data_IF_010729545577
#
_entry.id   IF_010729545577
#
_cell.length_a   1.000
_cell.length_b   1.000
_cell.length_c   1.000
_cell.angle_alpha   90.00
_cell.angle_beta   90.00
_cell.angle_gamma   90.00
#
_symmetry.space_group_name_H-M   'P 1'
#
loop_
_entity.id
_entity.type
_entity.pdbx_description
1 polymer ?
#
# COMPACT_ATOMS: atom_id res chain seq x y z
N UNK A 1 19.72 -18.37 19.40
CA UNK A 1 19.77 -17.29 19.36
C UNK A 1 18.42 -16.86 19.49
N UNK A 2 17.87 -15.74 20.34
CA UNK A 2 17.13 -15.12 20.48
C UNK A 2 16.80 -14.26 19.90
N UNK A 3 16.18 -14.37 18.42
CA UNK A 3 15.66 -13.11 17.87
C UNK A 3 14.89 -12.43 18.47
N UNK A 4 15.47 -11.16 18.97
CA UNK A 4 13.84 -10.31 19.62
C UNK A 4 13.82 -9.83 18.26
N UNK A 5 12.36 -10.09 18.39
CA UNK A 5 11.32 -9.23 17.61
C UNK A 5 11.68 -7.73 17.46
N UNK A 6 12.36 -7.06 17.08
CA UNK A 6 12.86 -5.69 16.81
C UNK A 6 11.50 -5.00 16.22
N UNK A 7 11.34 -4.17 17.48
CA UNK A 7 9.43 -3.83 17.27
C UNK A 7 9.88 -2.76 16.51
N UNK A 8 9.05 -3.52 14.84
CA UNK A 8 9.48 -2.40 13.79
C UNK A 8 8.52 -0.80 14.07
N UNK A 9 9.17 0.04 13.61
CA UNK A 9 8.68 1.13 13.61
C UNK A 9 7.33 0.80 12.93
N UNK A 10 6.19 1.64 12.79
CA UNK A 10 5.25 1.23 12.27
C UNK A 10 4.91 2.89 11.71
N UNK A 11 4.90 3.06 10.00
CA UNK A 11 4.39 4.35 9.50
C UNK A 11 3.62 4.14 8.70
N UNK A 12 2.77 5.51 8.88
CA UNK A 12 1.58 5.71 8.20
C UNK A 12 1.87 7.17 7.01
N UNK A 13 2.01 6.76 6.18
CA UNK A 13 2.36 7.50 5.04
C UNK A 13 1.06 8.78 4.79
N UNK A 14 0.52 9.48 4.63
CA UNK A 14 -0.45 10.63 4.06
C UNK A 14 -0.16 11.44 3.17
N UNK A 15 -0.50 11.41 2.08
CA UNK A 15 -0.16 11.67 0.57
C UNK A 15 -1.50 12.87 0.37
N UNK A 16 -1.12 13.78 0.11
CA UNK A 16 -1.74 15.11 -0.54
C UNK A 16 -1.41 15.74 -2.20
N UNK A 17 -2.47 15.35 -2.48
CA UNK A 17 -2.55 16.80 -3.94
C UNK A 17 -2.24 17.83 -3.08
N UNK A 18 -2.09 18.96 -3.88
CA UNK A 18 -2.08 20.34 -3.57
C UNK A 18 -2.90 21.39 -3.82
N UNK A 19 -2.98 21.57 -5.33
CA UNK A 19 -4.15 22.46 -5.73
C UNK A 19 -5.72 21.83 -4.94
N UNK A 20 -6.38 22.83 -4.57
CA UNK A 20 -8.07 22.16 -4.40
C UNK A 20 -7.92 21.03 -3.13
N UNK A 21 -7.04 21.10 -2.38
CA UNK A 21 -6.35 19.81 -1.74
C UNK A 21 -6.00 20.87 -0.38
N UNK A 22 -4.68 21.33 -0.15
CA UNK A 22 -4.18 22.06 0.50
C UNK A 22 -4.44 23.59 0.65
N UNK A 23 -4.31 24.46 -0.77
CA UNK A 23 -4.68 25.24 -1.28
C UNK A 23 -6.04 25.15 -2.09
N UNK A 24 -7.51 26.10 -1.45
CA UNK A 24 -8.41 26.62 -2.57
C UNK A 24 -8.44 26.72 -3.92
N UNK A 25 -7.39 27.07 -4.21
CA UNK A 25 -6.88 27.51 -5.87
C UNK A 25 -6.04 26.61 -6.35
N UNK A 26 -5.90 26.99 -7.80
CA UNK A 26 -4.58 26.51 -8.56
C UNK A 26 -3.19 27.54 -8.11
N UNK A 27 -2.37 27.05 -7.58
CA UNK A 27 -1.18 27.85 -7.15
C UNK A 27 -0.77 28.96 -8.06
N UNK A 28 -1.04 28.47 -9.33
CA UNK A 28 -0.16 29.33 -10.51
C UNK A 28 -1.35 30.29 -10.61
N UNK A 29 -2.08 30.07 -10.54
CA UNK A 29 -3.41 31.47 -10.03
C UNK A 29 -3.50 32.32 -9.56
N UNK A 30 -2.58 31.81 -8.55
CA UNK A 30 -2.85 32.49 -7.12
C UNK A 30 -1.07 34.10 -7.54
N UNK A 31 -1.56 34.65 -8.06
CA UNK A 31 -0.46 35.89 -8.56
C UNK A 31 0.03 35.42 -9.62
N UNK A 32 1.08 34.61 -10.15
CA UNK A 32 1.98 34.22 -11.39
C UNK A 32 1.34 34.42 -12.55
N UNK A 33 0.19 34.05 -12.90
CA UNK A 33 -0.47 34.01 -14.25
C UNK A 33 -0.51 35.55 -14.28
N UNK A 34 -0.94 36.57 -13.26
CA UNK A 34 -1.89 38.07 -13.64
C UNK A 34 -0.90 38.79 -13.60
N UNK A 35 0.80 38.46 -12.94
CA UNK A 35 1.99 39.27 -13.49
C UNK A 35 2.03 39.11 -14.77
N UNK A 36 2.05 37.88 -15.31
CA UNK A 36 2.22 38.23 -16.87
C UNK A 36 1.11 39.17 -17.42
N UNK A 37 0.29 39.51 -17.02
CA UNK A 37 -0.67 40.65 -17.80
C UNK A 37 -1.66 39.70 -18.29
N UNK A 38 -1.99 38.47 -18.00
CA UNK A 38 -2.54 37.53 -18.43
C UNK A 38 -4.50 37.52 -17.63
N UNK A 39 -5.28 36.96 -17.84
CA UNK A 39 -6.26 36.47 -17.45
C UNK A 39 -6.36 35.13 -17.04
N UNK A 40 -6.83 34.89 -15.96
CA UNK A 40 -6.45 33.24 -15.34
C UNK A 40 -7.28 32.39 -16.46
N UNK A 41 -8.30 32.70 -17.02
CA UNK A 41 -9.05 31.61 -17.78
C UNK A 41 -8.48 31.92 -19.29
N UNK A 42 -7.92 33.07 -19.93
CA UNK A 42 -6.97 33.08 -21.33
C UNK A 42 -6.13 32.43 -21.11
N UNK A 43 -5.59 32.27 -19.73
CA UNK A 43 -3.77 31.52 -20.14
C UNK A 43 -4.37 30.06 -20.00
N UNK A 44 -5.55 29.69 -19.28
CA UNK A 44 -5.60 28.25 -19.47
C UNK A 44 -6.52 27.17 -20.77
N UNK A 45 -7.04 28.69 -21.47
CA UNK A 45 -7.77 27.94 -22.28
C UNK A 45 -6.65 28.12 -23.87
N UNK A 46 -5.60 28.89 -23.76
CA UNK A 46 -4.93 29.16 -24.59
C UNK A 46 -3.59 27.62 -24.34
N UNK A 47 -3.44 27.69 -23.62
CA UNK A 47 -2.25 26.25 -22.69
C UNK A 47 -2.93 25.17 -23.19
N UNK A 48 -4.24 25.04 -22.88
CA UNK A 48 -5.01 23.42 -23.31
C UNK A 48 -4.99 23.65 -24.57
N UNK A 49 -5.43 24.45 -25.10
CA UNK A 49 -5.57 24.68 -27.12
C UNK A 49 -4.05 24.18 -27.46
N UNK A 50 -3.39 25.13 -27.08
CA UNK A 50 -1.64 24.44 -27.62
C UNK A 50 -1.50 23.00 -27.57
N UNK A 51 -2.12 22.49 -26.22
CA UNK A 51 -2.06 20.91 -25.69
C UNK A 51 -2.53 20.42 -27.36
N UNK A 52 -3.62 20.46 -27.32
CA UNK A 52 -4.78 19.49 -27.96
C UNK A 52 -4.25 19.76 -29.39
N UNK A 53 -3.45 21.02 -29.96
CA UNK A 53 -3.59 21.04 -31.40
C UNK A 53 -1.86 20.38 -31.93
N UNK A 54 -1.56 20.00 -31.03
CA UNK A 54 0.20 19.74 -30.53
C UNK A 54 0.34 18.52 -30.17
N UNK A 55 -0.71 17.70 -29.35
CA UNK A 55 -0.72 16.48 -28.77
C UNK A 55 0.17 16.37 -27.64
N UNK A 56 -0.06 17.66 -26.91
CA UNK A 56 1.14 17.96 -25.69
C UNK A 56 0.34 17.43 -24.46
N UNK A 57 0.70 16.83 -23.65
CA UNK A 57 0.71 16.79 -22.50
C UNK A 57 0.17 17.95 -21.71
N UNK A 58 -0.81 18.20 -21.18
CA UNK A 58 -1.59 19.70 -20.59
C UNK A 58 -0.51 20.19 -19.94
N UNK A 59 -0.06 19.44 -18.70
CA UNK A 59 1.52 19.66 -17.88
C UNK A 59 2.66 20.78 -18.65
N UNK A 60 2.86 19.49 -19.69
CA UNK A 60 4.00 20.27 -20.55
C UNK A 60 3.93 21.22 -21.33
N UNK A 61 2.59 21.67 -21.80
CA UNK A 61 1.56 22.84 -22.73
C UNK A 61 1.86 24.09 -21.73
N UNK A 62 1.03 24.08 -20.42
CA UNK A 62 1.63 25.19 -19.80
C UNK A 62 2.87 25.75 -19.13
N UNK A 63 2.88 24.77 -18.79
CA UNK A 63 4.93 24.92 -18.10
C UNK A 63 5.67 25.52 -19.25
N UNK A 64 5.83 25.43 -20.56
CA UNK A 64 5.87 25.37 -21.87
C UNK A 64 5.50 27.26 -21.84
N UNK A 65 4.44 27.35 -21.88
CA UNK A 65 3.39 28.67 -21.87
C UNK A 65 4.36 29.61 -20.81
N UNK A 66 4.10 29.13 -19.49
CA UNK A 66 5.24 30.07 -18.36
C UNK A 66 6.37 30.36 -18.82
N UNK A 67 7.27 29.37 -19.47
CA UNK A 67 8.67 29.73 -19.92
C UNK A 67 8.95 30.91 -21.11
N UNK A 68 7.85 30.85 -22.27
CA UNK A 68 7.54 31.45 -23.29
C UNK A 68 6.96 33.03 -22.63
N UNK A 69 6.29 32.86 -21.98
CA UNK A 69 5.67 34.29 -21.09
C UNK A 69 6.09 35.21 -20.27
N UNK A 70 7.05 34.32 -19.95
CA UNK A 70 7.67 34.99 -18.54
C UNK A 70 8.75 35.97 -19.72
N UNK A 71 9.50 35.74 -20.63
CA UNK A 71 10.85 36.00 -21.92
C UNK A 71 10.93 37.65 -21.71
N UNK A 72 11.11 38.55 -21.20
CA UNK A 72 11.85 39.75 -21.38
C UNK A 72 10.53 40.86 -20.64
N UNK A 73 9.66 39.94 -19.45
CA UNK A 73 8.70 40.26 -18.42
C UNK A 73 8.83 40.50 -17.06
N UNK A 74 9.67 38.84 -17.12
CA UNK A 74 10.32 38.67 -15.82
C UNK A 74 11.34 37.79 -15.38
N UNK A 75 12.13 37.95 -14.71
CA UNK A 75 12.96 36.82 -14.37
C UNK A 75 12.35 35.36 -13.69
N UNK A 76 12.49 34.81 -14.86
CA UNK A 76 11.11 33.13 -14.11
C UNK A 76 12.91 32.55 -13.67
N UNK A 77 13.18 32.38 -12.40
CA UNK A 77 13.66 31.34 -11.88
C UNK A 77 13.27 31.13 -10.63
N UNK A 78 14.14 30.19 -10.17
CA UNK A 78 13.70 29.65 -8.73
C UNK A 78 13.23 30.28 -7.52
N UNK A 79 13.72 31.32 -7.56
CA UNK A 79 13.56 32.31 -6.22
C UNK A 79 12.17 33.18 -6.53
N UNK A 80 11.66 33.54 -7.91
CA UNK A 80 10.96 34.17 -8.02
C UNK A 80 9.79 33.31 -7.90
N UNK A 81 9.93 31.76 -8.34
CA UNK A 81 8.54 31.04 -8.06
C UNK A 81 8.33 30.36 -7.12
N UNK A 82 9.29 30.91 -5.75
CA UNK A 82 9.48 30.43 -4.23
C UNK A 82 8.99 31.99 -3.85
N UNK A 83 9.24 33.03 -4.08
CA UNK A 83 8.20 33.95 -3.97
C UNK A 83 6.62 33.68 -4.08
N UNK A 84 6.42 33.49 -4.99
CA UNK A 84 5.01 33.32 -5.55
C UNK A 84 4.52 32.40 -4.83
N UNK A 85 4.95 30.97 -4.22
CA UNK A 85 4.91 30.04 -3.45
C UNK A 85 4.44 30.95 -1.54
N UNK A 86 5.42 31.53 -1.32
CA UNK A 86 5.05 31.85 -0.08
C UNK A 86 4.08 32.71 0.25
N UNK A 87 3.39 33.51 -0.68
CA UNK A 87 2.10 34.10 -0.81
C UNK A 87 1.08 33.13 -1.38
N UNK A 88 1.34 31.87 -1.83
CA UNK A 88 -0.18 31.11 -1.47
C UNK A 88 -1.26 31.01 -0.39
N UNK A 89 -2.66 30.98 -0.73
CA UNK A 89 -3.59 30.60 0.67
C UNK A 89 -4.14 29.20 0.32
N UNK A 90 -3.82 29.07 1.60
CA UNK A 90 -3.84 27.96 2.67
C UNK A 90 -5.48 27.91 2.91
N UNK A 91 -6.14 26.58 2.74
CA UNK A 91 -7.27 26.01 3.59
C UNK A 91 -7.32 26.32 5.04
N UNK A 92 -7.92 26.83 5.85
CA UNK A 92 -8.05 27.01 6.90
C UNK A 92 -7.62 25.78 8.55
N UNK A 93 -6.61 26.23 8.78
CA UNK A 93 -5.94 25.02 10.14
C UNK A 93 -4.80 24.53 9.23
N UNK A 94 -4.47 24.54 8.24
CA UNK A 94 -3.35 23.49 7.51
C UNK A 94 -1.96 23.99 7.91
N UNK A 95 -2.04 24.99 8.35
CA UNK A 95 -0.68 25.22 9.01
C UNK A 95 -0.58 25.08 10.46
N UNK A 96 -1.32 24.32 10.88
CA UNK A 96 -1.10 23.68 12.17
C UNK A 96 -1.56 22.11 12.53
N UNK A 97 -2.00 21.58 11.18
CA UNK A 97 -2.63 20.60 10.93
C UNK A 97 -1.48 19.62 11.08
N UNK A 98 -0.26 19.62 10.17
CA UNK A 98 0.92 18.36 10.41
C UNK A 98 1.14 18.25 11.52
N UNK A 99 1.57 18.86 12.53
CA UNK A 99 2.27 19.09 13.99
C UNK A 99 1.22 18.21 14.65
N UNK A 100 -0.29 18.66 14.72
CA UNK A 100 -1.59 17.72 15.65
C UNK A 100 -1.87 16.50 15.48
N UNK A 101 -1.25 16.28 13.85
CA UNK A 101 -1.63 14.98 13.12
C UNK A 101 -0.54 13.83 13.70
N UNK A 102 0.93 14.31 13.73
CA UNK A 102 2.36 13.88 13.97
C UNK A 102 2.04 13.53 15.53
N UNK A 103 1.57 14.65 16.15
CA UNK A 103 1.57 13.82 17.59
C UNK A 103 0.54 13.11 18.33
N UNK A 104 -0.68 13.00 17.29
CA UNK A 104 -1.47 12.70 17.44
C UNK A 104 -1.27 10.68 17.35
N UNK A 105 0.17 10.20 16.00
CA UNK A 105 0.56 9.33 15.53
C UNK A 105 1.31 9.05 16.28
N UNK A 106 2.56 10.03 17.41
CA UNK A 106 3.06 9.67 18.48
C UNK A 106 2.76 9.02 19.56
N UNK A 107 1.51 9.76 19.58
CA UNK A 107 1.29 8.73 21.38
C UNK A 107 0.32 7.80 21.47
N UNK A 108 0.02 6.91 19.77
CA UNK A 108 -0.26 6.17 19.63
C UNK A 108 1.09 5.16 18.71
N UNK A 109 2.06 4.95 18.47
CA UNK A 109 3.54 4.59 18.30
C UNK A 109 3.23 4.40 16.79
N UNK A 110 2.83 5.42 16.34
CA UNK A 110 2.83 5.11 14.92
C UNK A 110 3.76 6.67 14.19
N UNK A 111 4.39 6.31 13.68
CA UNK A 111 5.75 7.77 12.54
C UNK A 111 4.81 7.84 11.48
N UNK A 112 4.11 8.96 11.48
CA UNK A 112 3.01 9.60 10.40
C UNK A 112 4.26 10.64 9.38
N UNK A 113 4.21 10.46 8.34
CA UNK A 113 4.82 10.87 7.30
C UNK A 113 3.95 11.39 6.28
N UNK A 114 3.91 13.35 5.83
CA UNK A 114 3.16 13.89 5.04
C UNK A 114 4.63 13.81 3.41
N UNK A 115 3.17 13.26 2.63
CA UNK A 115 3.79 13.68 1.10
C UNK A 115 3.27 14.39 0.36
N UNK A 116 3.84 14.81 -0.74
CA UNK A 116 2.82 15.68 -1.57
C UNK A 116 3.21 14.97 -2.99
N UNK A 117 2.19 14.62 -3.93
CA UNK A 117 1.93 14.21 -4.97
C UNK A 117 0.92 14.92 -5.82
N UNK A 118 1.71 15.60 -6.64
CA UNK A 118 1.04 17.14 -7.08
C UNK A 118 1.03 17.27 -8.47
N UNK A 119 0.11 17.79 -9.20
CA UNK A 119 0.44 18.29 -10.77
C UNK A 119 1.43 19.36 -10.80
N UNK A 120 1.34 20.44 -9.90
CA UNK A 120 1.58 21.45 -9.63
C UNK A 120 2.89 22.21 -9.90
N UNK A 121 3.63 23.20 -9.38
CA UNK A 121 4.96 23.05 -9.39
C UNK A 121 5.68 23.01 -7.66
N UNK A 122 6.82 22.14 -8.20
CA UNK A 122 7.26 21.75 -6.40
C UNK A 122 7.95 23.08 -6.16
N UNK A 123 8.71 23.89 -6.97
CA UNK A 123 9.54 25.25 -6.76
C UNK A 123 8.31 26.06 -5.50
N UNK A 124 7.17 26.05 -6.00
CA UNK A 124 6.08 27.21 -5.65
C UNK A 124 5.86 26.44 -4.43
N UNK A 125 5.60 24.88 -4.55
CA UNK A 125 4.77 24.35 -3.08
C UNK A 125 6.26 24.40 -1.96
N UNK A 126 7.73 24.67 -2.23
CA UNK A 126 8.65 24.99 -1.87
C UNK A 126 8.66 25.99 -0.92
N UNK A 127 8.26 26.89 -1.52
CA UNK A 127 8.20 28.09 -1.09
C UNK A 127 6.85 28.33 0.01
N UNK A 128 6.13 27.32 0.33
CA UNK A 128 5.04 27.41 1.03
C UNK A 128 5.53 27.61 2.74
N UNK A 129 4.67 28.15 3.55
CA UNK A 129 5.13 28.02 5.50
C UNK A 129 5.48 26.67 5.34
N UNK A 130 4.08 25.83 4.72
CA UNK A 130 3.70 24.07 5.05
C UNK A 130 5.25 22.86 4.84
N UNK A 131 5.75 23.59 3.47
CA UNK A 131 6.73 22.77 2.86
C UNK A 131 7.40 21.77 3.99
N UNK A 132 8.13 22.52 4.78
CA UNK A 132 9.11 22.16 5.88
C UNK A 132 8.32 20.70 6.37
N UNK A 133 6.95 20.48 6.47
CA UNK A 133 6.59 19.23 6.89
C UNK A 133 6.76 17.76 5.87
N UNK A 134 6.49 18.43 5.00
CA UNK A 134 6.90 16.93 3.90
C UNK A 134 8.03 16.02 3.98
N UNK A 135 8.37 15.57 4.10
CA UNK A 135 8.90 14.19 3.56
C UNK A 135 9.75 14.33 2.27
N UNK A 136 8.74 14.40 1.89
CA UNK A 136 9.44 14.27 0.36
C UNK A 136 8.42 15.52 -0.86
N UNK A 137 8.58 16.23 -1.72
CA UNK A 137 7.50 16.85 -2.28
C UNK A 137 7.90 16.27 -3.77
N UNK A 138 6.66 15.47 -4.59
CA UNK A 138 7.06 15.20 -5.99
C UNK A 138 5.56 16.12 -6.54
N UNK A 139 6.55 17.14 -7.24
CA UNK A 139 5.69 17.97 -8.37
C UNK A 139 6.25 18.24 -9.17
N UNK A 140 5.70 19.04 -10.13
CA UNK A 140 6.15 19.05 -11.14
C UNK A 140 7.36 20.39 -11.77
N UNK A 141 8.18 20.38 -12.32
CA UNK A 141 9.62 21.13 -12.01
C UNK A 141 10.51 21.57 -13.40
N UNK A 142 10.80 22.47 -13.10
CA UNK A 142 11.81 23.16 -14.10
C UNK A 142 13.20 23.04 -13.88
N UNK A 143 13.85 22.54 -14.90
CA UNK A 143 15.49 22.88 -15.72
C UNK A 143 15.73 24.61 -15.69
N UNK A 144 16.54 24.66 -14.36
CA UNK A 144 17.51 26.17 -14.53
C UNK A 144 18.75 25.97 -14.77
N UNK A 145 18.86 26.79 -15.94
CA UNK A 145 20.27 26.80 -16.61
C UNK A 145 21.62 27.42 -15.54
N UNK A 146 22.21 27.47 -16.38
CA UNK A 146 23.62 28.15 -15.71
C UNK A 146 23.77 29.50 -14.94
N UNK A 147 22.48 30.57 -15.41
CA UNK A 147 22.44 31.71 -14.79
C UNK A 147 21.06 31.76 -14.20
N UNK A 148 20.28 30.50 -13.53
CA UNK A 148 19.29 30.42 -12.99
C UNK A 148 17.60 30.55 -13.61
N UNK A 149 18.11 30.42 -14.91
CA UNK A 149 16.52 30.53 -16.05
C UNK A 149 15.96 29.78 -15.91
N UNK A 150 14.78 29.60 -15.76
CA UNK A 150 13.98 28.38 -16.10
C UNK A 150 13.89 27.90 -17.69
N UNK A 151 13.85 27.34 -18.12
CA UNK A 151 14.46 26.92 -19.91
C UNK A 151 13.60 25.77 -20.29
N UNK A 152 13.10 24.69 -19.41
CA UNK A 152 12.70 23.30 -19.71
C UNK A 152 11.53 22.58 -18.68
N UNK A 153 10.73 21.91 -19.11
CA UNK A 153 10.23 20.47 -17.74
C UNK A 153 11.14 19.83 -17.53
N UNK A 154 11.90 19.94 -16.05
CA UNK A 154 12.93 18.97 -15.30
C UNK A 154 11.77 17.21 -15.35
N UNK A 155 10.87 17.73 -14.79
CA UNK A 155 9.56 16.81 -14.09
C UNK A 155 8.53 17.34 -14.57
N UNK A 156 7.46 16.39 -15.13
CA UNK A 156 6.08 16.56 -15.46
C UNK A 156 5.38 15.64 -14.70
N UNK A 157 4.75 16.07 -13.81
CA UNK A 157 3.84 14.73 -13.14
C UNK A 157 2.46 15.19 -13.59
N UNK A 158 1.83 14.21 -13.85
CA UNK A 158 0.51 13.97 -14.51
C UNK A 158 -0.29 12.92 -13.76
N UNK A 159 -1.86 12.99 -14.01
CA UNK A 159 -2.87 11.84 -13.45
C UNK A 159 -2.20 10.36 -13.66
N UNK A 160 -1.80 9.92 -14.44
CA UNK A 160 -0.86 8.87 -14.59
C UNK A 160 0.34 8.77 -14.23
N UNK A 161 1.33 9.05 -14.47
CA UNK A 161 2.22 9.00 -13.76
C UNK A 161 2.46 9.72 -12.27
N UNK A 162 1.61 10.01 -11.31
CA UNK A 162 1.70 10.30 -9.82
C UNK A 162 1.41 8.79 -9.02
N UNK A 163 0.69 7.76 -9.59
CA UNK A 163 0.73 6.66 -8.82
C UNK A 163 2.09 5.98 -8.39
N UNK A 164 3.17 6.64 -9.70
CA UNK A 164 4.57 6.01 -9.30
C UNK A 164 5.33 6.36 -8.07
N UNK A 165 4.71 7.45 -7.60
CA UNK A 165 5.36 7.94 -6.31
C UNK A 165 4.50 7.30 -5.13
N UNK A 166 3.75 6.58 -5.24
CA UNK A 166 2.72 6.17 -4.24
C UNK A 166 4.07 4.58 -3.96
N UNK A 167 4.38 3.65 -4.68
CA UNK A 167 5.24 2.55 -4.92
C UNK A 167 6.93 3.20 -4.74
N UNK A 168 6.83 4.30 -4.81
CA UNK A 168 8.41 4.70 -4.08
C UNK A 168 8.17 5.17 -2.98
N UNK A 169 7.06 5.85 -2.12
CA UNK A 169 7.09 5.65 -0.87
C UNK A 169 6.83 4.00 -0.12
N UNK A 170 6.43 3.39 -0.80
CA UNK A 170 6.19 2.02 -0.45
C UNK A 170 7.66 1.70 -0.52
N UNK A 171 8.14 1.36 -1.46
CA UNK A 171 9.65 0.82 -0.98
C UNK A 171 10.89 1.58 -0.31
N UNK A 172 10.77 2.60 0.51
CA UNK A 172 11.19 3.70 0.91
C UNK A 172 12.13 4.09 -0.35
N UNK A 173 12.12 4.60 -2.39
CA UNK A 173 12.95 4.53 -2.87
C UNK A 173 12.77 6.38 -3.30
N UNK A 174 12.96 7.49 -2.44
CA UNK A 174 12.19 8.54 -2.25
C UNK A 174 12.69 9.54 -3.66
N UNK A 175 13.99 8.91 -4.24
CA UNK A 175 14.89 9.89 -4.92
C UNK A 175 13.61 9.64 -6.49
N UNK A 176 13.35 10.51 -7.20
CA UNK A 176 12.50 10.71 -8.37
C UNK A 176 13.06 10.00 -9.66
N UNK A 177 14.41 9.93 -9.67
CA UNK A 177 15.21 9.15 -10.93
C UNK A 177 15.57 7.83 -10.17
N UNK A 178 15.16 7.34 -8.96
CA UNK A 178 15.74 6.07 -8.46
C UNK A 178 15.42 4.99 -9.13
N UNK A 179 16.02 3.92 -10.18
CA UNK A 179 15.56 2.95 -10.23
C UNK A 179 15.62 1.44 -9.40
N UNK A 180 15.63 1.79 -7.80
CA UNK A 180 15.16 1.10 -7.22
C UNK A 180 13.86 0.80 -7.16
N UNK A 181 12.47 1.69 -7.59
CA UNK A 181 11.54 1.72 -7.60
C UNK A 181 10.79 0.32 -8.62
N UNK A 182 11.93 -0.29 -9.19
CA UNK A 182 11.50 -1.08 -10.02
C UNK A 182 11.88 -2.41 -9.37
N UNK A 183 12.90 -2.86 -8.16
CA UNK A 183 13.22 -3.98 -7.95
C UNK A 183 12.53 -4.60 -7.09
N UNK A 184 12.09 -5.85 -7.39
CA UNK A 184 10.88 -7.10 -6.37
C UNK A 184 11.36 -6.54 -5.12
N UNK A 185 9.79 -6.15 -4.25
CA UNK A 185 10.03 -6.30 -3.06
C UNK A 185 8.44 -6.85 -2.32
N UNK A 186 8.89 -7.74 -1.70
CA UNK A 186 8.26 -8.55 -0.85
C UNK A 186 7.57 -8.11 -0.08
N UNK A 187 6.44 -8.63 0.48
CA UNK A 187 5.33 -7.34 0.97
C UNK A 187 5.52 -6.92 2.71
N UNK A 188 6.59 -8.03 3.63
CA UNK A 188 6.78 -7.98 4.42
C UNK A 188 8.43 -7.32 4.46
N UNK A 189 9.00 -6.67 3.36
CA UNK A 189 10.07 -5.64 3.17
C UNK A 189 9.59 -4.46 3.11
N UNK A 190 8.02 -4.01 2.83
CA UNK A 190 7.75 -2.25 2.39
C UNK A 190 8.32 -2.29 3.60
N UNK A 191 8.36 -0.56 3.60
CA UNK A 191 8.71 0.87 4.14
C UNK A 191 7.37 1.68 4.63
N UNK A 192 6.29 1.33 3.82
CA UNK A 192 5.28 1.96 4.15
C UNK A 192 4.22 0.75 3.40
N UNK A 193 3.55 -0.05 3.62
CA UNK A 193 2.71 -1.21 2.99
C UNK A 193 1.27 -0.12 2.63
N UNK A 194 0.78 -0.60 1.31
CA UNK A 194 -0.16 0.28 1.29
C UNK A 194 -1.61 0.75 1.56
N UNK A 195 -1.42 -0.28 2.49
CA UNK A 195 -2.70 -0.51 3.77
C UNK A 195 -2.50 0.73 4.90
N UNK A 196 -1.07 0.97 4.80
CA UNK A 196 -0.57 2.01 5.19
C UNK A 196 -0.29 3.80 4.99
N UNK A 197 -1.53 3.79 4.12
CA UNK A 197 -1.59 5.12 3.17
C UNK A 197 -2.67 5.28 3.33
N UNK A 198 -3.03 7.15 3.13
CA UNK A 198 -4.07 7.79 2.98
C UNK A 198 -4.07 8.58 1.89
N UNK A 199 -4.28 8.54 1.29
CA UNK A 199 -4.59 9.99 0.01
C UNK A 199 -5.89 10.65 0.19
N UNK A 200 -5.15 11.75 -0.20
CA UNK A 200 -6.24 12.93 0.05
C UNK A 200 -5.87 13.95 -0.68
N UNK A 201 -6.91 14.24 -1.70
CA UNK A 201 -7.25 14.95 -2.82
C UNK A 201 -8.38 15.12 -3.42
N UNK A 202 -9.11 16.30 -3.77
CA UNK A 202 -9.89 16.71 -4.66
C UNK A 202 -10.54 16.38 -6.68
N UNK A 203 -9.55 15.78 -6.87
CA UNK A 203 -9.67 15.84 -8.21
C UNK A 203 -10.10 14.72 -8.68
N UNK A 204 -10.13 14.67 -10.17
CA UNK A 204 -10.39 13.90 -10.44
C UNK A 204 -9.04 13.10 -11.31
N UNK A 205 -8.25 13.71 -11.84
CA UNK A 205 -6.21 13.46 -11.57
C UNK A 205 -6.15 12.51 -10.46
N UNK A 206 -6.74 12.32 -9.58
CA UNK A 206 -6.44 11.58 -8.65
C UNK A 206 -7.18 10.14 -8.20
N UNK A 207 -8.33 9.86 -9.08
CA UNK A 207 -9.06 8.65 -9.15
C UNK A 207 -8.05 7.47 -8.82
N UNK A 208 -6.78 7.39 -9.99
CA UNK A 208 -5.73 6.38 -10.36
C UNK A 208 -4.78 6.17 -8.75
N UNK A 209 -4.48 7.14 -8.18
CA UNK A 209 -4.04 7.18 -6.92
C UNK A 209 -5.18 6.43 -5.71
N UNK A 210 -5.95 7.51 -5.87
CA UNK A 210 -7.04 7.06 -4.80
C UNK A 210 -7.34 5.50 -5.04
N UNK A 211 -7.83 5.03 -6.41
CA UNK A 211 -8.43 3.58 -6.58
C UNK A 211 -7.35 2.81 -5.92
N UNK A 212 -5.67 2.93 -6.15
CA UNK A 212 -4.53 2.01 -6.27
C UNK A 212 -4.72 1.83 -4.85
N UNK A 213 -4.74 3.07 -3.83
CA UNK A 213 -4.65 3.11 -2.66
C UNK A 213 -5.99 2.33 -1.71
N UNK A 214 -6.86 2.50 -2.52
CA UNK A 214 -8.50 1.56 -1.68
C UNK A 214 -7.97 0.17 -2.22
N UNK A 215 -7.96 -0.56 -2.78
CA UNK A 215 -7.71 -1.92 -3.38
C UNK A 215 -6.68 -2.70 -2.67
N UNK A 216 -5.39 -1.91 -2.30
CA UNK A 216 -4.97 -2.27 -1.89
C UNK A 216 -4.45 -1.99 0.20
N UNK A 217 -5.66 -2.01 0.45
CA UNK A 217 -6.25 -1.64 1.78
C UNK A 217 -5.93 -0.94 2.44
N UNK A 218 -5.45 0.44 1.81
CA UNK A 218 -5.85 1.70 2.83
C UNK A 218 -6.72 3.05 2.40
N UNK A 219 -6.85 3.88 2.29
CA UNK A 219 -7.41 4.99 2.70
C UNK A 219 -7.57 5.84 1.50
N UNK A 220 -8.71 6.18 0.61
CA UNK A 220 -8.77 7.47 -0.27
C UNK A 220 -10.03 8.30 0.66
N UNK A 221 -9.74 9.76 0.58
CA UNK A 221 -10.71 10.77 1.01
C UNK A 221 -10.23 11.72 0.21
N UNK A 222 -11.76 11.85 -0.52
CA UNK A 222 -11.96 13.13 -1.61
C UNK A 222 -12.50 14.32 -0.40
N UNK A 223 -11.42 15.64 -0.80
CA UNK A 223 -11.90 16.78 -0.67
C UNK A 223 -12.69 17.87 -1.09
N UNK A 224 -13.31 18.02 -0.46
CA UNK A 224 -14.63 19.55 -1.09
C UNK A 224 -14.58 21.10 -0.40
N UNK A 225 -14.78 21.62 -1.32
CA UNK A 225 -15.04 23.06 -0.52
C UNK A 225 -16.25 23.34 -0.39
N UNK A 226 -16.90 24.32 0.61
CA UNK A 226 -17.88 24.28 1.14
C UNK A 226 -19.47 24.14 0.47
N UNK A 227 -18.89 24.74 -1.03
CA UNK A 227 -20.55 24.96 -1.54
C UNK A 227 -20.70 23.65 -3.16
N UNK A 228 -19.54 22.84 -2.88
CA UNK A 228 -19.85 21.76 -3.98
C UNK A 228 -19.08 20.69 -3.46
N UNK A 229 -20.46 19.46 -3.18
CA UNK A 229 -20.62 18.05 -2.60
C UNK A 229 -20.75 16.85 -3.61
N UNK A 230 -21.54 17.93 -5.37
CA UNK A 230 -21.56 16.72 -6.21
C UNK A 230 -20.43 16.08 -6.81
N UNK A 231 -18.85 16.58 -7.31
CA UNK A 231 -17.72 15.60 -7.41
C UNK A 231 -17.57 14.65 -6.34
N UNK A 232 -17.52 14.89 -5.01
CA UNK A 232 -17.14 13.80 -4.26
C UNK A 232 -18.09 12.69 -4.23
N UNK A 233 -19.39 13.03 -4.40
CA UNK A 233 -20.87 12.09 -4.79
C UNK A 233 -20.48 11.48 -5.78
N UNK A 234 -20.49 11.97 -7.14
CA UNK A 234 -20.26 10.81 -8.14
C UNK A 234 -19.49 10.17 -7.47
N UNK A 235 -18.10 10.60 -6.98
CA UNK A 235 -16.47 9.73 -7.08
C UNK A 235 -16.50 8.68 -5.92
N UNK A 236 -17.72 8.59 -4.78
CA UNK A 236 -18.25 7.49 -4.40
C UNK A 236 -19.22 6.54 -4.61
N UNK A 237 -20.24 7.39 -5.74
CA UNK A 237 -21.00 6.59 -6.00
C UNK A 237 -20.54 5.28 -7.71
N UNK A 238 -19.38 6.04 -8.29
CA UNK A 238 -18.85 5.44 -8.85
C UNK A 238 -17.63 4.64 -7.84
N UNK A 239 -17.37 3.78 -7.08
CA UNK A 239 -16.48 3.40 -6.30
C UNK A 239 -15.73 4.14 -6.56
N UNK A 240 -15.08 5.36 -6.50
CA UNK A 240 -13.78 5.69 -6.78
C UNK A 240 -12.74 6.34 -5.42
N UNK A 241 -13.35 6.34 -4.84
CA UNK A 241 -13.01 7.14 -3.04
C UNK A 241 -14.35 6.04 -1.97
N UNK A 242 -13.18 5.93 -1.07
CA UNK A 242 -14.09 5.79 0.17
C UNK A 242 -14.92 6.16 1.22
N UNK A 243 -13.84 7.44 1.68
CA UNK A 243 -14.29 8.57 2.41
C UNK A 243 -14.22 9.99 1.57
N UNK A 244 -15.21 11.15 1.80
CA UNK A 244 -14.83 12.47 1.71
C UNK A 244 -15.05 13.34 3.09
N UNK A 245 -14.43 14.21 2.90
CA UNK A 245 -15.12 15.79 3.88
C UNK A 245 -14.65 16.80 3.14
N UNK A 246 -15.20 18.09 4.10
CA UNK A 246 -14.73 18.85 3.48
C UNK A 246 -13.28 19.74 3.87
N UNK A 247 -12.73 20.16 3.01
CA UNK A 247 -11.43 21.12 3.38
C UNK A 247 -10.94 21.88 4.07
N UNK A 248 -11.48 21.50 5.40
CA UNK A 248 -11.30 22.40 7.10
C UNK A 248 -10.31 21.43 7.19
N UNK A 249 -9.16 21.54 7.89
CA UNK A 249 -8.04 21.49 8.78
C UNK A 249 -8.01 22.16 9.91
N UNK A 250 -9.16 22.60 10.35
CA UNK A 250 -8.70 22.88 11.69
C UNK A 250 -9.29 21.99 13.13
N UNK A 251 -8.86 21.88 14.49
CA UNK A 251 -9.08 20.90 15.16
C UNK A 251 -10.71 20.95 15.39
N UNK A 252 -10.70 19.45 15.74
CA UNK A 252 -11.78 19.10 15.57
C UNK A 252 -12.91 19.30 14.31
N UNK A 253 -11.98 19.63 13.58
CA UNK A 253 -12.99 19.17 11.82
C UNK A 253 -13.26 17.53 11.49
N UNK A 254 -14.13 17.52 10.53
CA UNK A 254 -14.68 15.93 10.12
C UNK A 254 -13.36 15.18 9.67
N UNK A 255 -12.85 16.24 8.90
CA UNK A 255 -11.44 15.33 8.02
C UNK A 255 -9.96 15.01 8.95
N UNK A 256 -10.16 16.06 10.74
CA UNK A 256 -9.34 15.46 11.25
C UNK A 256 -9.70 14.75 12.05
N UNK A 257 -11.05 14.45 12.17
CA UNK A 257 -11.67 13.19 13.22
C UNK A 257 -11.31 11.73 12.66
N UNK A 258 -11.79 11.92 11.03
CA UNK A 258 -11.53 10.79 10.32
C UNK A 258 -10.00 10.61 9.59
N UNK A 259 -9.13 11.28 9.85
CA UNK A 259 -7.90 10.57 9.83
C UNK A 259 -7.39 10.24 11.19
N UNK A 260 -7.87 10.80 12.48
CA UNK A 260 -7.37 10.40 13.68
C UNK A 260 -8.37 8.53 13.67
N UNK A 261 -9.28 8.31 13.47
CA UNK A 261 -10.10 6.74 13.51
C UNK A 261 -9.14 6.42 12.23
N UNK A 262 -8.63 6.42 11.36
CA UNK A 262 -7.51 5.97 10.28
C UNK A 262 -6.44 5.46 10.97
N UNK A 263 -5.42 6.45 12.10
CA UNK A 263 -4.57 5.94 12.72
C UNK A 263 -4.96 5.06 13.26
N UNK A 264 -5.99 5.10 14.88
CA UNK A 264 -6.30 4.39 15.35
C UNK A 264 -6.65 2.75 14.84
N UNK A 265 -7.30 2.68 13.43
CA UNK A 265 -7.27 1.47 13.23
C UNK A 265 -6.23 0.69 12.43
N UNK A 266 -4.89 2.01 11.83
CA UNK A 266 -3.79 1.57 11.61
C UNK A 266 -2.96 0.74 12.65
N UNK A 267 -3.28 1.28 13.96
CA UNK A 267 -2.58 0.66 14.91
C UNK A 267 -3.34 -0.65 15.18
N UNK A 268 -4.87 -0.68 15.40
CA UNK A 268 -4.69 -2.26 15.36
C UNK A 268 -4.79 -3.28 14.14
N UNK A 269 -4.90 -2.76 13.29
CA UNK A 269 -4.69 -3.57 12.08
C UNK A 269 -2.85 -3.74 12.16
N UNK A 270 -2.22 -3.03 12.24
CA UNK A 270 -0.38 -3.78 12.54
C UNK A 270 -0.26 -4.86 13.27
N UNK A 271 -1.07 -4.81 14.69
CA UNK A 271 -1.16 -5.54 15.64
C UNK A 271 -1.44 -7.27 14.89
N UNK A 272 -2.35 -7.39 14.20
CA UNK A 272 -2.95 -8.64 13.39
C UNK A 272 -1.91 -8.77 12.31
N UNK A 273 -1.26 -7.94 11.65
CA UNK A 273 0.03 -8.26 10.63
C UNK A 273 1.32 -8.76 11.29
N UNK A 274 1.31 -8.02 12.60
CA UNK A 274 2.34 -8.69 12.96
C UNK A 274 1.90 -10.19 13.84
N UNK A 275 1.11 -10.53 13.69
CA UNK A 275 0.75 -11.84 14.09
C UNK A 275 0.96 -12.48 12.98
N UNK A 276 0.55 -12.38 11.94
CA UNK A 276 0.24 -13.00 10.17
C UNK A 276 2.06 -13.24 10.02
N UNK A 277 3.11 -11.90 10.23
CA UNK A 277 4.06 -12.01 9.87
C UNK A 277 4.96 -13.41 10.65
N UNK A 278 4.50 -13.48 11.46
CA UNK A 278 5.10 -14.51 12.87
C UNK A 278 4.61 -16.20 12.23
N UNK A 279 3.37 -16.37 12.27
CA UNK A 279 3.03 -17.14 12.05
C UNK A 279 3.61 -17.66 10.48
N UNK A 280 3.63 -16.67 9.53
CA UNK A 280 4.22 -16.88 8.23
C UNK A 280 5.77 -17.38 8.34
N UNK A 281 6.55 -16.82 9.13
CA UNK A 281 7.64 -16.75 9.74
C UNK A 281 8.20 -18.64 10.02
N UNK A 282 7.21 -18.78 11.14
CA UNK A 282 7.03 -20.46 11.92
C UNK A 282 7.05 -21.30 10.69
N UNK A 283 5.82 -21.07 9.88
CA UNK A 283 5.77 -21.82 8.99
C UNK A 283 7.32 -22.13 7.69
N UNK A 284 7.66 -20.66 7.58
CA UNK A 284 9.33 -20.82 7.07
C UNK A 284 10.00 -21.53 7.64
N UNK A 285 10.51 -21.61 8.57
CA UNK A 285 11.36 -22.22 9.43
C UNK A 285 10.85 -23.60 9.49
N UNK A 286 9.99 -23.98 10.00
CA UNK A 286 9.33 -25.44 9.90
C UNK A 286 10.05 -26.47 8.65
N UNK A 287 9.53 -25.48 7.36
CA UNK A 287 9.50 -25.89 6.03
C UNK A 287 10.90 -25.67 5.04
N UNK A 288 11.66 -24.99 5.73
CA UNK A 288 13.28 -24.75 5.46
C UNK A 288 14.06 -25.97 4.64
N UNK A 289 13.62 -26.51 5.23
CA UNK A 289 14.81 -28.00 5.39
C UNK A 289 13.64 -29.48 4.61
N UNK A 290 12.33 -28.89 4.29
CA UNK A 290 11.55 -30.24 4.21
C UNK A 290 11.07 -29.81 2.12
N UNK A 291 11.51 -31.07 1.67
CA UNK A 291 10.98 -30.98 0.11
C UNK A 291 9.84 -31.07 0.05
N UNK A 292 9.32 -31.06 -1.52
CA UNK A 292 7.61 -30.80 -1.45
C UNK A 292 7.04 -32.35 -1.66
N UNK A 293 7.99 -33.11 -1.72
CA UNK A 293 7.41 -34.73 -1.07
C UNK A 293 7.21 -34.51 0.39
N UNK A 294 7.92 -34.01 1.30
CA UNK A 294 7.60 -34.38 2.68
C UNK A 294 6.50 -33.02 2.94
N UNK A 295 6.25 -32.42 2.57
CA UNK A 295 5.21 -31.30 2.72
C UNK A 295 4.07 -32.56 2.52
N UNK A 296 3.97 -32.72 1.14
CA UNK A 296 2.64 -33.81 0.65
C UNK A 296 2.46 -34.93 1.86
N UNK A 297 3.54 -35.61 1.85
CA UNK A 297 3.51 -36.48 3.07
C UNK A 297 2.87 -36.05 4.59
N UNK A 298 3.28 -35.14 4.72
CA UNK A 298 2.36 -34.38 6.09
C UNK A 298 1.13 -34.13 5.54
N UNK A 299 0.40 -33.26 4.91
CA UNK A 299 -0.59 -33.30 4.36
C UNK A 299 -1.50 -34.55 4.50
N UNK A 300 -0.88 -35.35 3.89
CA UNK A 300 -1.94 -36.89 3.83
C UNK A 300 -1.63 -37.69 5.62
N UNK A 301 -1.07 -37.16 6.09
CA UNK A 301 -0.70 -38.02 7.07
C UNK A 301 -2.02 -36.91 8.11
N UNK A 302 -2.26 -35.59 7.95
CA UNK A 302 -3.21 -34.77 8.74
C UNK A 302 -4.82 -35.06 8.04
N UNK A 303 -4.76 -35.34 6.93
CA UNK A 303 -6.19 -35.50 6.45
C UNK A 303 -6.58 -36.77 6.58
N UNK A 304 -5.73 -37.84 7.34
CA UNK A 304 -5.95 -39.21 7.65
C UNK A 304 -6.64 -39.12 9.20
N UNK A 305 -5.55 -38.07 10.30
CA UNK A 305 -6.16 -37.81 11.53
C UNK A 305 -7.41 -37.24 11.22
N UNK A 306 -7.63 -36.06 10.57
CA UNK A 306 -8.89 -35.66 10.52
C UNK A 306 -10.15 -35.87 10.08
N UNK A 307 -9.84 -37.18 8.86
CA UNK A 307 -10.74 -37.58 8.43
C UNK A 307 -12.23 -37.97 9.34
N UNK A 308 -13.08 -37.51 8.67
CA UNK A 308 -14.74 -37.50 8.87
C UNK A 308 -15.35 -38.75 8.22
N UNK A 309 -15.13 -39.39 7.06
CA UNK A 309 -16.30 -40.06 6.63
C UNK A 309 -15.63 -41.31 6.17
N UNK A 310 -15.94 -42.88 6.08
CA UNK A 310 -14.92 -43.91 5.63
C UNK A 310 -14.95 -43.95 3.75
N UNK A 311 -15.35 -43.16 3.06
CA UNK A 311 -14.94 -42.82 1.54
C UNK A 311 -14.10 -41.55 1.51
N UNK A 312 -13.67 -41.15 2.39
CA UNK A 312 -12.62 -39.77 2.24
C UNK A 312 -11.46 -40.93 3.33
N UNK A 313 -11.54 -41.75 3.70
CA UNK A 313 -10.35 -42.48 4.69
C UNK A 313 -10.03 -43.29 3.26
N UNK A 314 -10.56 -44.04 2.98
CA UNK A 314 -10.43 -45.13 1.82
C UNK A 314 -8.87 -44.02 0.46
N UNK A 315 -9.89 -42.93 0.33
CA UNK A 315 -9.23 -42.02 -0.77
C UNK A 315 -8.21 -41.74 -0.43
N UNK A 316 -7.90 -41.02 1.31
CA UNK A 316 -6.60 -40.62 1.81
C UNK A 316 -5.64 -41.93 1.69
N UNK A 317 -6.11 -43.46 2.33
CA UNK A 317 -5.09 -44.27 1.87
C UNK A 317 -4.79 -44.71 0.58
N UNK A 318 -5.69 -44.41 -0.23
CA UNK A 318 -5.11 -44.45 -1.82
C UNK A 318 -3.73 -43.74 -1.95
N UNK A 319 -4.15 -42.78 -2.01
CA UNK A 319 -3.32 -41.87 -2.35
C UNK A 319 -1.70 -41.63 -1.23
N UNK A 320 -1.63 -42.32 0.45
CA UNK A 320 -0.76 -42.74 0.92
C UNK A 320 -0.22 -43.94 0.43
N UNK A 321 -0.55 -44.76 0.10
CA UNK A 321 -0.48 -46.25 -0.57
C UNK A 321 0.50 -45.94 -1.93
N UNK A 322 0.60 -44.90 -2.76
CA UNK A 322 0.94 -44.46 -3.36
C UNK A 322 1.84 -43.86 -3.35
N UNK A 323 2.86 -43.36 -1.80
CA UNK A 323 4.05 -42.71 -1.29
C UNK A 323 5.03 -44.01 -1.16
N UNK A 324 6.62 -44.33 -1.59
CA UNK A 324 7.31 -44.88 -1.64
C UNK A 324 8.04 -45.78 -0.41
N UNK A 325 7.81 -44.47 0.99
CA UNK A 325 8.52 -44.65 2.00
C UNK A 325 8.35 -43.54 2.47
N UNK A 326 7.71 -43.93 4.44
CA UNK A 326 7.37 -42.73 5.20
C UNK A 326 8.65 -42.78 6.61
N UNK A 327 8.83 -41.69 6.77
CA UNK A 327 9.52 -41.44 7.97
C UNK A 327 9.43 -42.21 9.02
N UNK A 328 10.14 -42.69 9.84
CA UNK A 328 9.48 -43.28 11.10
C UNK A 328 8.84 -42.21 11.97
N UNK A 329 8.97 -40.86 12.23
CA UNK A 329 8.06 -40.68 13.09
C UNK A 329 6.90 -39.63 12.06
N UNK A 330 6.95 -39.59 11.19
CA UNK A 330 5.36 -39.80 10.48
C UNK A 330 5.03 -41.57 10.29
N UNK A 331 5.28 -42.48 10.62
CA UNK A 331 4.58 -44.02 10.31
C UNK A 331 4.22 -43.74 12.32
N UNK A 332 4.85 -43.52 12.98
CA UNK A 332 4.04 -43.26 14.22
C UNK A 332 3.20 -42.55 13.74
N UNK A 333 2.78 -41.54 13.38
CA UNK A 333 1.65 -40.51 13.41
C UNK A 333 0.63 -41.24 12.54
N UNK A 334 1.01 -42.25 11.92
CA UNK A 334 0.12 -43.28 10.64
C UNK A 334 -0.66 -44.00 11.77
N UNK A 335 -0.06 -44.73 12.34
CA UNK A 335 -0.25 -45.97 13.33
C UNK A 335 -1.28 -45.19 14.50
N UNK A 336 -0.96 -43.84 15.06
CA UNK A 336 -1.58 -43.46 15.85
C UNK A 336 -3.03 -42.72 15.41
N UNK A 337 -3.05 -42.50 14.21
CA UNK A 337 -4.65 -42.00 13.78
C UNK A 337 -5.35 -43.60 13.44
N UNK A 338 -4.65 -44.52 13.06
CA UNK A 338 -5.57 -46.09 13.10
C UNK A 338 -6.16 -46.13 14.22
N UNK A 339 -5.35 -45.85 15.22
CA UNK A 339 -6.30 -46.21 16.84
C UNK A 339 -7.13 -45.21 17.43
N UNK A 340 -6.54 -43.99 16.91
CA UNK A 340 -7.39 -42.83 17.53
C UNK A 340 -8.56 -42.05 17.29
N UNK A 341 -8.22 -41.97 15.84
CA UNK A 341 -9.15 -41.88 15.05
C UNK A 341 -10.11 -42.79 14.92
N UNK A 342 -11.64 -42.49 15.29
CA UNK A 342 -12.94 -43.34 15.22
C UNK A 342 -13.34 -44.21 13.90
N UNK A 343 -13.55 -43.14 12.95
CA UNK A 343 -13.42 -43.41 11.70
C UNK A 343 -12.46 -44.47 11.00
N UNK A 344 -11.34 -44.15 11.01
CA UNK A 344 -9.96 -45.34 10.51
C UNK A 344 -10.14 -46.24 11.34
N UNK A 345 -9.91 -46.40 12.76
CA UNK A 345 -10.61 -47.59 13.47
C UNK A 345 -11.18 -48.54 13.05
N UNK A 346 -12.51 -47.72 12.61
CA UNK A 346 -13.59 -48.71 12.39
C UNK A 346 -13.88 -49.46 10.93
N UNK A 347 -12.95 -49.28 10.16
CA UNK A 347 -12.48 -49.60 9.17
C UNK A 347 -11.10 -50.18 8.62
N UNK A 348 -10.35 -50.37 9.77
CA UNK A 348 -9.35 -50.71 10.39
C UNK A 348 -9.07 -52.67 8.75
N UNK A 349 -10.07 -53.44 9.18
CA UNK A 349 -10.49 -54.38 8.69
C UNK A 349 -10.73 -54.48 7.27
N UNK A 350 -10.63 -53.18 6.66
CA UNK A 350 -11.27 -53.38 5.05
C UNK A 350 -9.79 -53.47 4.12
N UNK A 351 -10.28 -54.05 3.58
CA UNK A 351 -9.14 -55.01 2.65
C UNK A 351 -7.86 -54.08 2.36
N UNK A 352 -7.79 -52.75 1.62
CA UNK A 352 -7.10 -51.92 1.37
C UNK A 352 -6.41 -50.84 2.35
N UNK A 353 -7.50 -50.93 3.65
CA UNK A 353 -6.96 -50.41 4.76
C UNK A 353 -5.72 -51.05 5.79
N UNK A 354 -5.74 -52.46 5.31
CA UNK A 354 -5.78 -53.46 6.11
C UNK A 354 -4.14 -53.46 5.83
N UNK A 355 -4.47 -53.24 4.31
CA UNK A 355 -3.15 -54.28 3.93
C UNK A 355 -2.27 -52.91 4.12
N UNK A 356 -2.75 -51.70 3.81
CA UNK A 356 -2.22 -50.70 3.80
C UNK A 356 -1.37 -50.47 5.71
N UNK A 357 -1.91 -50.39 6.71
CA UNK A 357 -1.64 -50.31 8.31
C UNK A 357 -0.91 -51.48 8.44
N UNK A 358 -1.06 -53.14 7.90
CA UNK A 358 -0.20 -54.52 7.94
C UNK A 358 1.37 -53.97 7.45
N UNK A 359 1.49 -52.97 6.29
CA UNK A 359 2.75 -52.83 5.25
C UNK A 359 3.36 -51.56 6.20
N UNK A 360 2.75 -50.71 7.20
CA UNK A 360 3.32 -49.69 7.58
C UNK A 360 3.82 -49.72 8.88
N UNK A 361 2.89 -50.71 9.71
CA UNK A 361 3.46 -51.45 11.49
C UNK A 361 4.62 -52.24 11.17
N UNK A 362 4.97 -53.02 10.33
CA UNK A 362 5.99 -53.73 10.03
C UNK A 362 7.41 -52.78 9.65
N UNK A 363 7.33 -51.34 9.18
CA UNK A 363 8.09 -50.68 9.36
C UNK A 363 9.09 -49.83 10.45
N UNK A 364 8.45 -49.89 11.76
CA UNK A 364 9.06 -49.90 12.56
C UNK A 364 7.75 -50.75 13.85
N UNK A 365 9.10 -50.92 15.05
CA UNK A 365 8.49 -51.28 16.75
C UNK A 365 8.10 -50.49 17.24
N UNK A 366 7.07 -50.35 17.60
CA UNK A 366 6.42 -49.82 18.47
C UNK A 366 5.10 -50.04 19.12
N UNK A 367 4.40 -49.22 20.22
CA UNK A 367 3.02 -49.82 21.07
C UNK A 367 2.41 -49.40 19.80
N UNK A 368 2.40 -48.14 19.21
CA UNK A 368 1.21 -48.26 18.24
C UNK A 368 1.09 -49.34 16.81
N UNK A 369 1.97 -49.88 16.58
CA UNK A 369 2.36 -50.89 15.38
C UNK A 369 1.81 -52.27 16.15
N UNK A 370 1.84 -52.54 17.30
CA UNK A 370 1.75 -53.48 17.96
C UNK A 370 0.01 -53.86 18.91
N UNK A 371 -0.56 -52.68 18.66
CA UNK A 371 -1.99 -52.34 19.39
C UNK A 371 -2.82 -52.05 17.98
N UNK A 372 -2.24 -51.84 16.24
CA UNK A 372 -2.85 -51.98 14.94
C UNK A 372 -3.29 -53.33 14.86
N UNK A 373 -1.90 -53.97 14.95
CA UNK A 373 -1.92 -55.44 14.80
C UNK A 373 -3.26 -56.10 15.21
N UNK A 374 -3.09 -55.93 16.98
CA UNK A 374 -4.01 -56.20 17.65
C UNK A 374 -5.61 -56.27 17.13
N UNK A 375 -5.73 -55.04 16.60
CA UNK A 375 -6.94 -54.63 16.30
C UNK A 375 -7.46 -55.09 15.06
N UNK A 376 -6.54 -55.25 14.12
CA UNK A 376 -6.27 -56.10 12.59
C UNK A 376 -6.84 -57.52 12.58
N UNK A 377 -6.31 -58.49 13.78
CA UNK A 377 -6.42 -59.48 14.15
C UNK A 377 -7.71 -60.10 15.07
N UNK A 378 -7.99 -59.41 15.72
CA UNK A 378 -9.38 -59.32 16.02
C UNK A 378 -10.92 -59.27 15.01
#
# INVERSE_FOLDING_TARGET
MKYASKNREIFLAICYDFDKTLSPDDMQAQGFIQSLGQEVENFWNESNKLASDNEMDQNLAWMYKMTTESRGKHIFNKKTLNDYGSNVNLYPGVNTWFDRINKYGEERGITVEHYIISSGLKEMIEGTEVAKHFKKIYASSFYFDECGLAVWPAQCINYTNKTQFLFRIKKGALETNDTKVNDYLSEDKSRVPFRNMVYIGDSDTDIPCMKLVSINGGYSIGVHGKESKNKVFKMIEENRIKYFAEADYREGSELEKLLKNIIDRTVANEILETRNMQCVQEMMVERRSKDKQFIQKEDLIDKLNESSSFAETHEIIRLMSAVDSWGKSQIERILKAGISNSQVKYILKDKDIKEFYLTVSREIESIHAEKVRELIDK
#
